data_IF_674953545243
#
_entry.id   IF_674953545243
#
_cell.length_a   1.000
_cell.length_b   1.000
_cell.length_c   1.000
_cell.angle_alpha   90.00
_cell.angle_beta   90.00
_cell.angle_gamma   90.00
#
_symmetry.space_group_name_H-M   'P 1'
#
loop_
_entity.id
_entity.type
_entity.pdbx_description
1 polymer ?
#
# COMPACT_ATOMS: atom_id res chain seq x y z
N UNK A 1 6.20 -11.36 7.24
CA UNK A 1 5.49 -10.27 6.75
C UNK A 1 3.74 -10.70 5.78
N UNK A 2 4.45 -11.94 5.23
CA UNK A 2 3.64 -12.50 4.18
C UNK A 2 2.63 -12.64 5.10
N UNK A 3 2.78 -13.62 6.30
CA UNK A 3 1.50 -13.71 7.06
C UNK A 3 0.46 -13.09 7.67
N UNK A 4 1.25 -11.98 7.93
CA UNK A 4 0.60 -10.86 8.49
C UNK A 4 -0.60 -10.52 7.22
N UNK A 5 -0.17 -10.04 6.34
CA UNK A 5 -1.47 -10.05 5.41
C UNK A 5 -1.87 -10.85 4.59
N UNK A 6 -1.97 -11.81 4.77
CA UNK A 6 -2.80 -12.99 4.48
C UNK A 6 -3.57 -13.03 5.79
N UNK A 7 -3.48 -13.13 7.02
CA UNK A 7 -4.27 -12.96 8.08
C UNK A 7 -5.19 -11.91 8.13
N UNK A 8 -4.94 -10.80 7.44
CA UNK A 8 -5.53 -9.67 7.62
C UNK A 8 -6.97 -9.49 6.93
N UNK A 9 -6.47 -10.52 5.44
CA UNK A 9 -7.44 -10.16 4.83
C UNK A 9 -8.09 -11.36 5.05
N UNK A 10 -7.73 -12.45 5.36
CA UNK A 10 -8.92 -13.75 5.76
C UNK A 10 -9.73 -12.95 6.97
N UNK A 11 -9.30 -12.36 8.04
CA UNK A 11 -10.07 -11.42 8.94
C UNK A 11 -11.02 -10.63 8.47
N UNK A 12 -10.32 -9.78 7.02
CA UNK A 12 -11.61 -8.84 6.52
C UNK A 12 -12.32 -9.16 5.81
N UNK A 13 -12.09 -10.39 5.47
CA UNK A 13 -13.66 -11.18 4.12
C UNK A 13 -14.19 -12.13 5.07
N UNK A 14 -13.81 -13.07 6.10
CA UNK A 14 -14.43 -13.97 6.61
C UNK A 14 -14.80 -13.79 8.26
N UNK A 15 -14.05 -12.63 9.22
CA UNK A 15 -14.09 -12.16 10.38
C UNK A 15 -15.82 -12.43 10.50
N UNK A 16 -16.21 -12.74 11.93
CA UNK A 16 -17.61 -12.50 11.92
C UNK A 16 -17.90 -11.10 12.72
N UNK A 17 -16.99 -10.76 13.41
CA UNK A 17 -17.00 -9.76 14.99
C UNK A 17 -16.71 -8.40 14.53
N UNK A 18 -16.42 -8.27 12.99
CA UNK A 18 -16.38 -6.91 13.02
C UNK A 18 -16.87 -6.21 12.02
N UNK A 19 -17.01 -4.25 12.21
CA UNK A 19 -17.91 -3.65 11.23
C UNK A 19 -16.71 -3.12 10.43
N UNK A 20 -15.28 -3.44 10.04
CA UNK A 20 -14.32 -2.64 9.43
C UNK A 20 -14.66 -3.26 7.89
N UNK A 21 -14.77 -1.66 7.29
CA UNK A 21 -14.90 -2.53 5.73
C UNK A 21 -13.79 -1.62 4.89
N UNK A 22 -12.48 -1.32 5.84
CA UNK A 22 -11.30 -1.23 4.69
C UNK A 22 -10.15 -2.04 5.76
N UNK A 23 -9.29 -1.98 5.25
CA UNK A 23 -7.90 -2.59 5.94
C UNK A 23 -6.64 -1.83 5.18
N UNK A 24 -5.65 -1.63 5.51
CA UNK A 24 -4.62 -0.38 5.59
C UNK A 24 -3.11 -1.33 6.11
N UNK A 25 -2.30 -1.45 4.31
CA UNK A 25 -1.00 -2.12 5.39
C UNK A 25 0.17 -0.49 4.43
N UNK A 26 0.75 -0.52 5.71
CA UNK A 26 2.13 0.44 5.51
C UNK A 26 3.55 -0.61 5.03
N UNK A 27 3.92 0.58 4.41
CA UNK A 27 5.37 0.13 3.36
C UNK A 27 6.24 -0.66 4.12
N UNK A 28 6.33 -0.63 5.44
CA UNK A 28 7.42 -1.75 6.14
C UNK A 28 6.72 -3.44 5.90
N UNK A 29 5.71 -3.59 5.54
CA UNK A 29 5.10 -4.84 5.67
C UNK A 29 5.31 -5.17 4.14
N UNK A 30 5.85 -4.47 3.41
CA UNK A 30 5.58 -4.56 2.07
C UNK A 30 7.96 -5.45 2.09
N UNK A 31 8.43 -4.19 2.73
CA UNK A 31 9.80 -3.95 2.63
C UNK A 31 10.56 -5.18 2.43
N UNK A 32 10.26 -6.14 3.41
CA UNK A 32 11.03 -7.09 3.55
C UNK A 32 10.23 -8.25 2.67
N UNK A 33 9.36 -8.11 2.10
CA UNK A 33 9.05 -8.98 0.43
C UNK A 33 9.30 -8.74 -0.47
N UNK A 34 10.47 -9.94 -1.29
CA UNK A 34 11.09 -9.92 -2.71
C UNK A 34 9.64 -8.93 -3.50
N UNK A 35 10.26 -8.18 -4.53
CA UNK A 35 9.41 -7.77 -5.44
C UNK A 35 8.76 -8.53 -6.34
N UNK A 36 9.04 -10.00 -6.92
CA UNK A 36 8.11 -10.60 -7.22
C UNK A 36 6.57 -11.34 -6.40
N UNK A 37 6.84 -11.40 -4.39
CA UNK A 37 6.06 -11.80 -4.22
C UNK A 37 5.17 -10.34 -3.46
N UNK A 38 5.79 -9.11 -3.39
CA UNK A 38 5.04 -8.23 -3.55
C UNK A 38 3.69 -7.74 -4.86
N UNK A 39 4.36 -8.12 -6.47
CA UNK A 39 3.44 -7.85 -7.42
C UNK A 39 2.47 -8.90 -7.49
N UNK A 40 2.71 -10.19 -6.56
CA UNK A 40 1.65 -11.39 -6.54
C UNK A 40 0.97 -11.01 -5.55
N UNK A 41 0.50 -10.39 -4.75
CA UNK A 41 0.70 -9.72 -3.23
C UNK A 41 -0.66 -8.83 -4.34
N UNK A 42 -0.09 -7.67 -5.06
CA UNK A 42 -0.92 -6.68 -5.38
C UNK A 42 -1.71 -7.03 -6.13
N UNK A 43 -1.38 -7.95 -6.95
CA UNK A 43 -2.04 -8.73 -7.98
C UNK A 43 -3.44 -10.00 -7.57
N UNK A 44 -3.22 -10.49 -6.47
CA UNK A 44 -4.33 -10.73 -5.61
C UNK A 44 -5.22 -9.92 -5.04
N UNK A 45 -4.58 -8.77 -4.55
CA UNK A 45 -5.58 -8.04 -3.83
C UNK A 45 -6.42 -7.20 -4.84
N UNK A 46 -5.69 -6.59 -6.05
CA UNK A 46 -6.63 -6.44 -7.29
C UNK A 46 -7.63 -7.09 -7.60
N UNK A 47 -7.36 -8.41 -7.45
CA UNK A 47 -8.17 -9.65 -8.34
C UNK A 47 -9.82 -9.83 -7.02
N UNK A 48 -9.13 -9.46 -5.56
CA UNK A 48 -9.79 -9.70 -4.25
C UNK A 48 -10.96 -8.56 -3.94
N UNK A 49 -10.44 -7.20 -4.00
CA UNK A 49 -10.96 -6.25 -3.78
C UNK A 49 -11.95 -6.02 -5.24
N UNK A 50 -11.97 -6.25 -6.22
CA UNK A 50 -12.77 -6.23 -7.47
C UNK A 50 -14.30 -6.07 -7.05
N UNK A 51 -15.09 -4.74 -7.43
CA UNK A 51 -16.38 -5.73 -6.98
C UNK A 51 -16.51 -5.94 -5.87
N UNK A 52 -15.81 -5.84 -4.55
CA UNK A 52 -16.31 -5.58 -3.33
C UNK A 52 -16.88 -4.67 -2.82
N UNK A 53 -17.44 -4.27 -1.90
CA UNK A 53 -17.80 -3.15 -1.25
C UNK A 53 -16.45 -2.57 0.04
N UNK A 54 -15.81 -3.07 0.12
CA UNK A 54 -14.26 -3.26 1.08
C UNK A 54 -13.48 -2.51 0.42
N UNK A 55 -12.45 -1.54 0.90
CA UNK A 55 -11.53 -0.76 1.00
C UNK A 55 -10.17 -1.34 1.02
N UNK A 56 -8.76 -1.04 0.35
CA UNK A 56 -8.06 -1.74 0.81
C UNK A 56 -6.99 -0.51 0.37
N UNK A 57 -5.93 -0.04 1.48
CA UNK A 57 -5.29 0.97 1.56
C UNK A 57 -4.00 0.89 1.72
N UNK A 58 -2.77 1.06 0.98
CA UNK A 58 -1.70 1.03 1.09
C UNK A 58 -0.59 2.01 1.00
N UNK A 59 0.35 1.79 1.88
CA UNK A 59 1.58 2.85 1.44
C UNK A 59 2.89 2.24 1.21
N UNK A 60 3.09 2.95 -0.08
CA UNK A 60 4.56 2.18 -0.97
C UNK A 60 5.54 3.62 -1.00
N UNK A 61 6.75 2.96 -0.44
CA UNK A 61 7.66 4.19 -1.37
C UNK A 61 7.52 3.76 -3.07
N UNK A 62 8.34 4.65 -3.62
CA UNK A 62 8.21 4.57 -5.47
C UNK A 62 9.15 3.78 -5.27
N UNK A 63 10.73 3.09 -5.15
CA UNK A 63 11.23 2.33 -5.40
C UNK A 63 10.56 0.64 -4.93
N UNK A 64 9.98 0.60 -3.72
CA UNK A 64 9.24 -0.78 -4.01
C UNK A 64 8.00 -1.03 -5.30
N UNK A 65 7.38 0.38 -5.30
CA UNK A 65 6.43 0.07 -6.53
C UNK A 65 7.29 0.17 -8.14
N UNK A 66 7.85 0.76 -7.90
CA UNK A 66 8.62 0.91 -9.29
C UNK A 66 9.34 -0.96 -9.85
N UNK A 67 9.43 -1.37 -8.96
CA UNK A 67 10.09 -2.85 -8.82
C UNK A 67 9.29 -3.95 -8.94
N UNK A 68 8.12 -3.74 -8.61
CA UNK A 68 7.55 -4.43 -9.57
C UNK A 68 6.88 -4.67 -10.87
N UNK A 69 7.11 -3.78 -11.54
CA UNK A 69 6.38 -3.09 -12.70
C UNK A 69 6.97 -4.54 -13.68
N UNK A 70 8.22 -5.04 -13.64
CA UNK A 70 8.56 -6.51 -14.28
C UNK A 70 7.47 -7.83 -14.09
N UNK A 71 7.55 -7.73 -12.94
CA UNK A 71 6.30 -8.94 -12.25
C UNK A 71 4.62 -9.17 -12.81
N UNK A 72 4.50 -7.48 -13.15
CA UNK A 72 2.79 -6.98 -13.48
C UNK A 72 2.83 -7.12 -15.08
N UNK A 73 1.33 -7.58 -15.36
CA UNK A 73 1.40 -6.63 -16.82
C UNK A 73 1.14 -5.27 -16.65
N UNK A 74 0.95 -4.60 -18.00
CA UNK A 74 0.88 -3.41 -18.04
C UNK A 74 -0.31 -2.84 -17.60
N UNK A 75 -1.63 -3.55 -17.55
CA UNK A 75 -3.18 -3.16 -17.37
C UNK A 75 -2.75 -3.21 -15.92
N UNK A 76 -2.37 -4.10 -15.20
CA UNK A 76 -2.33 -4.48 -13.44
C UNK A 76 -1.38 -3.01 -13.16
N UNK A 77 -0.15 -2.97 -13.90
CA UNK A 77 0.46 -2.14 -13.02
C UNK A 77 -0.20 -0.57 -13.37
N UNK A 78 -0.60 -0.24 -14.55
CA UNK A 78 -1.52 1.17 -14.70
C UNK A 78 -2.64 1.21 -13.48
N UNK A 79 -3.29 -0.01 -13.43
CA UNK A 79 -4.45 0.13 -12.04
C UNK A 79 -3.69 0.29 -11.04
N UNK A 80 -2.65 0.24 -10.65
CA UNK A 80 -1.90 0.56 -9.37
C UNK A 80 -1.48 2.21 -9.17
N UNK A 81 -1.32 2.19 -10.79
CA UNK A 81 -0.44 3.84 -10.79
C UNK A 81 -1.87 4.06 -10.62
N UNK A 82 -3.14 3.88 -11.05
CA UNK A 82 -4.15 4.98 -11.41
C UNK A 82 -4.91 5.44 -10.12
N UNK A 83 -4.03 3.92 -8.94
CA UNK A 83 -5.15 4.19 -7.80
C UNK A 83 -4.61 5.25 -6.67
N UNK A 84 -3.14 5.46 -6.97
CA UNK A 84 -2.45 6.58 -6.12
C UNK A 84 -3.32 7.73 -6.05
N UNK A 85 -3.50 7.99 -4.74
CA UNK A 85 -4.26 9.54 -4.63
C UNK A 85 -3.54 10.17 -4.06
N UNK A 86 -2.63 10.31 -3.16
CA UNK A 86 -1.70 10.78 -2.59
C UNK A 86 0.06 10.42 -2.99
N UNK A 87 0.60 11.33 -3.16
CA UNK A 87 2.03 11.30 -3.60
C UNK A 87 2.49 12.22 -2.47
N UNK A 88 3.43 11.66 -1.85
CA UNK A 88 4.13 12.69 -1.12
C UNK A 88 5.69 12.81 -1.72
N UNK A 89 6.30 13.93 -1.19
CA UNK A 89 7.49 14.04 -1.31
C UNK A 89 7.97 15.09 -0.61
N UNK A 90 9.57 14.92 -0.06
CA UNK A 90 10.74 15.79 1.27
C UNK A 90 10.75 16.91 0.42
N UNK A 91 10.43 17.76 -1.25
CA UNK A 91 10.91 18.21 -1.71
C UNK A 91 10.10 19.92 -1.19
N UNK A 92 8.86 19.65 -1.26
CA UNK A 92 8.40 21.26 -1.18
C UNK A 92 7.28 20.44 -0.46
N UNK A 93 7.05 21.91 0.89
CA UNK A 93 5.74 21.64 1.48
C UNK A 93 4.57 21.08 1.43
N UNK A 94 4.20 21.33 0.50
CA UNK A 94 2.59 21.18 -0.67
C UNK A 94 2.46 19.61 -0.69
N UNK A 95 3.69 19.07 -1.14
CA UNK A 95 3.97 17.11 -1.17
C UNK A 95 4.05 16.93 -0.02
N UNK A 96 4.21 17.27 1.09
CA UNK A 96 4.31 16.48 2.69
C UNK A 96 2.84 16.35 3.21
N UNK A 97 2.64 15.12 3.92
CA UNK A 97 1.54 14.89 4.48
C UNK A 97 1.13 16.07 5.23
N UNK A 98 1.80 16.92 6.37
CA UNK A 98 1.31 17.96 7.21
C UNK A 98 2.14 19.28 6.37
N UNK A 99 1.97 19.47 4.92
CA UNK A 99 2.28 20.45 4.49
C UNK A 99 3.42 21.30 5.06
N UNK A 100 4.40 20.68 6.19
CA UNK A 100 5.65 21.48 5.93
C UNK A 100 6.84 20.29 6.29
N UNK A 101 7.76 21.26 6.51
CA UNK A 101 9.05 20.33 6.45
C UNK A 101 9.00 20.27 8.10
N UNK A 102 9.67 18.92 8.59
CA UNK A 102 9.95 18.42 9.95
C UNK A 102 11.14 18.23 10.11
N UNK A 103 12.19 18.35 9.53
CA UNK A 103 13.55 17.63 9.54
C UNK A 103 14.22 18.69 10.79
N UNK A 104 13.63 19.85 11.23
CA UNK A 104 14.34 20.72 12.13
C UNK A 104 13.89 20.10 13.23
N UNK A 105 12.71 19.72 13.49
CA UNK A 105 11.84 19.53 14.78
C UNK A 105 12.31 17.73 15.92
N UNK A 106 12.91 17.55 14.89
CA UNK A 106 13.77 15.90 15.28
C UNK A 106 15.20 16.61 16.51
N UNK A 107 15.30 17.31 16.19
CA UNK A 107 16.64 18.15 17.16
C UNK A 107 16.23 19.15 18.05
N UNK A 108 15.58 19.20 18.32
CA UNK A 108 14.47 19.50 19.48
C UNK A 108 14.05 19.53 20.28
N UNK A 109 13.66 18.30 20.06
CA UNK A 109 12.62 17.64 21.20
C UNK A 109 13.95 16.45 21.80
#
# INVERSE_FOLDING_TARGET
NARILAFDILNLFHGSNHNLDFLWHDNRLFADISPKARAGWFKYILKKFNNSNKQYIATLNNENLQSMKEYLTTEDFKTLENSIILNLKGDIPENKLLGVQLDNYVDTI
#
